data_IF_657205382916
#
_entry.id   IF_657205382916
#
_cell.length_a   1.000
_cell.length_b   1.000
_cell.length_c   1.000
_cell.angle_alpha   90.00
_cell.angle_beta   90.00
_cell.angle_gamma   90.00
#
_symmetry.space_group_name_H-M   'P 1'
#
loop_
_entity.id
_entity.type
_entity.pdbx_description
1 polymer ?
#
# COMPACT_ATOMS: atom_id res chain seq x y z
N UNK A 1 18.91 7.93 -13.46
CA UNK A 1 17.81 8.77 -12.49
C UNK A 1 16.62 7.70 -12.99
N UNK A 2 16.33 8.26 -13.85
CA UNK A 2 14.95 7.64 -14.30
C UNK A 2 15.06 6.21 -14.59
N UNK A 3 15.62 5.56 -14.83
CA UNK A 3 16.12 4.12 -14.96
C UNK A 3 15.57 3.28 -13.79
N UNK A 4 16.40 3.60 -12.59
CA UNK A 4 16.69 3.73 -11.76
C UNK A 4 15.41 3.30 -10.66
N UNK A 5 14.42 4.68 -10.95
CA UNK A 5 13.33 4.94 -10.32
C UNK A 5 11.86 3.76 -10.97
N UNK A 6 12.61 3.46 -12.26
CA UNK A 6 11.10 2.69 -13.08
C UNK A 6 11.40 1.06 -12.77
N UNK A 7 12.80 0.75 -12.34
CA UNK A 7 13.60 -0.70 -11.77
C UNK A 7 12.87 -0.53 -10.37
N UNK A 8 13.46 0.36 -9.70
CA UNK A 8 12.43 0.27 -8.11
C UNK A 8 10.80 -0.03 -8.24
N UNK A 9 10.42 0.71 -9.56
CA UNK A 9 8.98 0.43 -9.12
C UNK A 9 8.51 -0.72 -10.07
N UNK A 10 8.86 -1.80 -10.93
CA UNK A 10 8.60 -2.48 -10.94
C UNK A 10 9.31 -3.69 -9.90
N UNK A 11 10.17 -3.59 -9.06
CA UNK A 11 10.33 -4.55 -8.20
C UNK A 11 9.06 -4.39 -7.21
N UNK A 12 8.43 -2.89 -6.82
CA UNK A 12 7.48 -2.98 -5.91
C UNK A 12 6.30 -4.00 -6.45
N UNK A 13 5.94 -3.34 -7.61
CA UNK A 13 4.78 -4.24 -8.06
C UNK A 13 5.24 -5.59 -8.17
N UNK A 14 6.35 -6.12 -8.18
CA UNK A 14 6.09 -7.40 -8.51
C UNK A 14 6.27 -8.00 -6.44
N UNK A 15 6.51 -7.56 -5.78
CA UNK A 15 6.07 -7.31 -4.73
C UNK A 15 4.70 -7.86 -4.09
N UNK A 16 4.17 -6.60 -4.72
CA UNK A 16 2.70 -6.52 -4.70
C UNK A 16 2.14 -7.99 -5.21
N UNK A 17 2.33 -8.17 -6.40
CA UNK A 17 1.46 -9.40 -7.07
C UNK A 17 2.42 -11.14 -6.55
N UNK A 18 3.08 -11.08 -5.56
CA UNK A 18 3.77 -11.93 -5.00
C UNK A 18 2.71 -12.33 -4.25
N UNK A 19 2.58 -10.82 -3.48
CA UNK A 19 1.72 -10.90 -2.35
C UNK A 19 -0.02 -11.01 -2.42
N UNK A 20 -0.31 -10.66 -3.81
CA UNK A 20 -1.47 -11.25 -4.09
C UNK A 20 -1.35 -12.60 -4.02
N UNK A 21 -0.21 -13.13 -5.01
CA UNK A 21 -0.19 -14.90 -5.08
C UNK A 21 -0.70 -15.30 -3.88
N UNK A 22 0.12 -14.70 -2.48
CA UNK A 22 0.54 -15.75 -1.43
C UNK A 22 -0.78 -15.88 -0.69
N UNK A 23 -1.79 -14.80 -1.14
CA UNK A 23 -3.17 -14.79 -0.42
C UNK A 23 -3.75 -15.23 -0.86
N UNK A 24 -3.76 -16.08 -2.14
CA UNK A 24 -5.41 -16.69 -2.72
C UNK A 24 -6.00 -15.11 -3.38
N UNK A 25 -5.19 -14.51 -3.96
CA UNK A 25 -5.79 -13.38 -4.76
C UNK A 25 -5.41 -13.66 -5.92
N UNK A 26 -6.42 -13.73 -7.13
CA UNK A 26 -6.26 -13.65 -8.78
C UNK A 26 -5.77 -12.00 -8.94
N UNK A 27 -4.95 -11.67 -10.24
CA UNK A 27 -4.74 -10.67 -10.87
C UNK A 27 -4.73 -10.76 -12.55
N UNK A 28 -5.42 -9.44 -12.86
CA UNK A 28 -5.38 -9.24 -14.24
C UNK A 28 -5.06 -8.05 -14.27
N UNK A 29 -3.85 -7.66 -14.77
CA UNK A 29 -3.89 -6.37 -15.78
C UNK A 29 -4.25 -5.97 -17.45
N UNK A 30 -4.73 -4.90 -17.44
CA UNK A 30 -5.34 -4.72 -19.17
C UNK A 30 -4.84 -3.28 -18.99
N UNK A 31 -5.14 -2.84 -19.87
CA UNK A 31 -4.39 -1.10 -20.73
C UNK A 31 -5.32 -1.33 -21.19
N UNK A 32 -6.21 0.02 -20.63
CA UNK A 32 -7.94 0.49 -20.69
C UNK A 32 -7.14 2.33 -21.00
N UNK A 33 -8.23 3.21 -21.11
CA UNK A 33 -8.45 4.50 -21.12
C UNK A 33 -7.70 5.11 -19.67
N UNK A 34 -6.65 5.47 -19.16
CA UNK A 34 -6.23 6.28 -18.55
C UNK A 34 -7.33 6.23 -17.62
N UNK A 35 -8.51 6.67 -17.61
CA UNK A 35 -9.61 7.64 -16.70
C UNK A 35 -10.39 6.26 -16.30
N UNK A 36 -10.09 4.97 -16.42
CA UNK A 36 -10.99 3.89 -16.17
C UNK A 36 -10.23 3.38 -15.16
N UNK A 37 -10.94 3.40 -13.92
CA UNK A 37 -10.51 2.97 -13.08
C UNK A 37 -9.68 1.61 -12.47
N UNK A 38 -9.12 1.12 -11.95
CA UNK A 38 -8.70 -0.42 -11.68
C UNK A 38 -9.91 -0.80 -10.42
N UNK A 39 -10.06 -2.17 -10.70
CA UNK A 39 -11.53 -2.58 -10.10
C UNK A 39 -10.64 -3.90 -8.71
N UNK A 40 -11.60 -4.18 -8.18
CA UNK A 40 -11.41 -5.55 -7.02
C UNK A 40 -12.97 -6.16 -7.34
N UNK A 41 -12.85 -7.61 -7.06
CA UNK A 41 -13.64 -8.44 -6.56
C UNK A 41 -13.70 -8.95 -5.87
N UNK A 42 -14.37 -9.00 -4.33
CA UNK A 42 -13.99 -9.39 -3.54
C UNK A 42 -14.60 -10.82 -2.78
N UNK A 43 -15.50 -11.55 -4.19
CA UNK A 43 -16.08 -12.68 -3.39
C UNK A 43 -15.59 -13.52 -4.74
N UNK A 44 -14.98 -13.22 -5.30
CA UNK A 44 -14.18 -13.84 -6.56
C UNK A 44 -12.42 -13.75 -6.29
N UNK A 45 -12.27 -12.72 -5.17
CA UNK A 45 -10.69 -12.71 -4.83
C UNK A 45 -9.84 -12.45 -6.13
N UNK A 46 -10.23 -11.18 -6.43
CA UNK A 46 -10.02 -10.78 -7.72
C UNK A 46 -9.18 -9.33 -8.11
N UNK A 47 -8.23 -9.10 -8.18
CA UNK A 47 -8.12 -7.65 -8.61
C UNK A 47 -7.61 -7.54 -10.07
N UNK A 48 -8.47 -6.30 -10.73
CA UNK A 48 -7.82 -6.02 -12.02
C UNK A 48 -7.32 -4.71 -11.84
N UNK A 49 -5.99 -4.59 -12.53
CA UNK A 49 -5.55 -3.07 -12.31
C UNK A 49 -5.18 -2.72 -14.09
N UNK A 50 -5.33 -1.38 -14.21
CA UNK A 50 -5.46 -0.75 -15.46
C UNK A 50 -4.00 -0.18 -15.72
N UNK A 51 -2.97 -0.49 -16.39
CA UNK A 51 -1.80 -0.21 -16.21
C UNK A 51 -1.78 0.97 -16.81
N UNK A 52 -2.51 1.67 -17.58
CA UNK A 52 -2.35 3.11 -18.24
C UNK A 52 -3.08 3.98 -17.04
N UNK A 53 -3.43 3.60 -15.94
CA UNK A 53 -3.57 4.16 -15.04
C UNK A 53 -2.92 5.45 -14.71
N UNK A 54 -3.14 7.02 -14.89
CA UNK A 54 -3.11 8.08 -15.16
C UNK A 54 -1.54 8.15 -16.08
N UNK A 55 -1.61 7.04 -17.19
CA UNK A 55 -0.65 7.01 -18.13
C UNK A 55 1.03 6.56 -17.53
N UNK A 56 0.49 5.28 -17.05
CA UNK A 56 1.51 4.66 -16.32
C UNK A 56 2.15 5.38 -14.62
N UNK A 57 1.37 6.66 -14.69
CA UNK A 57 1.72 7.04 -13.53
C UNK A 57 2.81 5.89 -12.10
N UNK A 58 3.22 6.80 -11.39
CA UNK A 58 4.30 6.41 -10.45
C UNK A 58 3.37 6.27 -8.98
N UNK A 59 1.80 6.31 -9.23
CA UNK A 59 0.71 6.13 -8.60
C UNK A 59 0.51 4.64 -8.35
N UNK A 60 0.65 3.56 -10.03
CA UNK A 60 0.62 2.14 -9.89
C UNK A 60 0.53 1.62 -8.77
N UNK A 61 1.78 1.22 -8.18
CA UNK A 61 1.81 1.01 -6.82
C UNK A 61 0.66 1.01 -5.91
N UNK A 62 0.87 1.95 -5.85
CA UNK A 62 -0.22 2.46 -4.70
C UNK A 62 -1.74 2.16 -5.19
N UNK A 63 -1.94 2.41 -5.60
CA UNK A 63 -3.99 1.63 -6.45
C UNK A 63 -3.41 -0.03 -6.68
N UNK A 64 -2.69 -0.74 -7.21
CA UNK A 64 -2.44 -2.19 -6.84
C UNK A 64 -2.74 -2.75 -4.80
N UNK A 65 -1.69 -1.96 -4.31
CA UNK A 65 -1.99 -2.46 -2.87
C UNK A 65 -3.24 -1.65 -2.61
N UNK A 66 -3.45 -0.97 -3.07
CA UNK A 66 -5.59 -0.39 -2.52
C UNK A 66 -6.26 -1.64 -3.09
N UNK A 67 -6.19 -2.23 -4.25
CA UNK A 67 -6.94 -2.88 -4.46
C UNK A 67 -6.81 -4.49 -3.60
N UNK A 68 -6.17 -4.79 -3.67
CA UNK A 68 -5.34 -6.07 -2.42
C UNK A 68 -6.26 -5.58 -1.05
N UNK A 69 -6.18 -4.14 -0.52
CA UNK A 69 -6.77 -3.82 0.86
C UNK A 69 -8.35 -4.05 0.77
N UNK A 70 -9.16 -4.02 -0.39
CA UNK A 70 -10.28 -4.06 -0.58
C UNK A 70 -10.56 -5.42 -0.68
N UNK A 71 -9.70 -6.37 -1.51
CA UNK A 71 -10.19 -7.99 -1.07
C UNK A 71 -9.71 -8.44 0.17
N UNK A 72 -8.78 -7.92 1.08
CA UNK A 72 -8.05 -8.19 2.08
C UNK A 72 -9.31 -7.79 3.08
N UNK A 73 -9.76 -7.10 3.08
CA UNK A 73 -11.33 -6.29 3.96
C UNK A 73 -10.30 -4.89 4.81
N UNK A 74 -9.37 -4.88 4.54
CA UNK A 74 -8.43 -3.98 5.71
C UNK A 74 -8.10 -4.59 6.89
N UNK A 75 -8.05 -5.73 7.16
CA UNK A 75 -7.92 -6.88 7.80
C UNK A 75 -6.16 -7.77 8.05
N UNK A 76 -5.37 -6.29 8.16
CA UNK A 76 -3.76 -6.57 8.56
C UNK A 76 -3.90 -6.68 9.94
N UNK A 77 -4.10 -7.24 11.11
CA UNK A 77 -3.91 -6.77 12.14
C UNK A 77 -3.97 -5.30 12.98
N UNK A 78 -4.29 -4.76 12.65
CA UNK A 78 -3.97 -3.76 12.97
C UNK A 78 -5.21 -3.09 13.85
N UNK A 79 -4.74 -3.46 14.53
CA UNK A 79 -6.05 -3.53 15.98
C UNK A 79 -5.70 -1.45 16.52
N UNK A 80 -4.41 -1.16 15.94
CA UNK A 80 -4.58 0.19 16.54
C UNK A 80 -5.64 1.22 15.49
N UNK A 81 -6.10 0.86 14.44
CA UNK A 81 -6.72 1.42 13.30
C UNK A 81 -8.56 1.26 13.73
N UNK A 82 -8.72 1.09 14.67
CA UNK A 82 -10.03 1.11 15.07
C UNK A 82 -10.99 2.63 14.83
N UNK A 83 -9.60 3.39 14.16
CA UNK A 83 -10.09 4.97 14.22
C UNK A 83 -10.71 4.91 13.13
N UNK A 84 -11.54 4.42 12.31
CA UNK A 84 -11.83 5.08 11.43
C UNK A 84 -13.55 5.45 11.78
N UNK A 85 -13.35 6.24 12.70
CA UNK A 85 -14.07 6.17 13.29
C UNK A 85 -15.24 7.38 12.82
N UNK A 86 -14.97 8.44 12.00
CA UNK A 86 -15.84 9.13 11.32
C UNK A 86 -16.48 9.15 10.09
N UNK A 87 -16.12 7.87 9.56
CA UNK A 87 -16.26 7.91 8.13
C UNK A 87 -17.53 6.75 7.73
N UNK A 88 -18.76 7.76 7.27
CA UNK A 88 -19.60 6.77 6.83
C UNK A 88 -19.43 5.57 6.06
N UNK A 89 -19.90 4.32 6.46
CA UNK A 89 -20.07 3.33 5.17
C UNK A 89 -19.28 3.20 4.58
N UNK A 90 -19.65 3.61 3.06
CA UNK A 90 -19.12 3.41 1.46
C UNK A 90 -17.28 4.05 2.25
N UNK A 91 -17.29 5.22 2.72
CA UNK A 91 -15.94 5.93 2.92
C UNK A 91 -15.22 5.46 3.48
N UNK A 92 -15.79 4.44 4.36
CA UNK A 92 -14.70 3.70 5.22
C UNK A 92 -14.01 2.30 5.08
N UNK A 93 -14.92 1.76 4.08
CA UNK A 93 -13.93 0.76 3.05
C UNK A 93 -12.81 1.20 2.20
N UNK A 94 -13.13 2.85 1.92
CA UNK A 94 -12.10 3.13 0.43
C UNK A 94 -11.41 3.46 1.18
N UNK A 95 -11.46 3.89 2.67
CA UNK A 95 -9.93 4.31 3.79
C UNK A 95 -9.59 3.47 4.05
N UNK A 96 -9.77 2.28 4.58
CA UNK A 96 -9.57 1.42 5.25
C UNK A 96 -8.19 0.51 3.99
N UNK A 97 -8.98 0.10 2.98
CA UNK A 97 -8.76 -0.49 1.56
C UNK A 97 -6.97 0.99 1.34
N UNK A 98 -7.22 2.06 1.70
CA UNK A 98 -5.80 3.09 1.72
C UNK A 98 -5.01 2.92 2.62
N UNK A 99 -5.79 2.39 3.87
CA UNK A 99 -4.70 1.82 4.99
C UNK A 99 -4.00 1.13 4.97
N UNK A 100 -4.49 -0.37 3.95
CA UNK A 100 -4.23 -1.30 4.15
C UNK A 100 -2.92 -1.25 3.33
N UNK A 101 -3.64 -0.58 1.86
CA UNK A 101 -2.04 -0.56 0.83
C UNK A 101 -0.77 0.18 1.45
N UNK A 102 -1.05 1.55 2.21
CA UNK A 102 -0.10 2.25 3.06
C UNK A 102 1.04 1.40 3.82
N UNK A 103 0.54 0.43 4.24
CA UNK A 103 1.27 -0.66 5.58
C UNK A 103 1.74 -1.51 4.19
N UNK A 104 1.40 -1.89 3.62
CA UNK A 104 1.54 -3.11 2.73
C UNK A 104 2.89 -2.93 2.18
N UNK A 105 2.88 -1.52 1.57
CA UNK A 105 4.46 -0.35 0.59
C UNK A 105 5.32 -0.58 2.05
N UNK A 106 4.86 -0.07 3.46
CA UNK A 106 5.88 0.27 4.15
C UNK A 106 6.25 -0.98 5.10
N UNK A 107 5.48 -1.95 4.68
CA UNK A 107 6.36 -3.43 4.71
C UNK A 107 7.11 -3.90 3.83
N UNK A 108 7.40 -3.43 2.63
CA UNK A 108 8.20 -3.42 1.62
C UNK A 108 9.29 -2.80 2.02
N UNK A 109 9.17 -1.32 2.17
CA UNK A 109 9.77 -0.34 2.71
C UNK A 109 10.93 -1.12 3.84
N UNK A 110 10.91 -1.19 5.01
CA UNK A 110 11.14 -2.03 5.91
C UNK A 110 11.85 -3.10 5.30
N UNK A 111 11.58 -4.04 4.58
CA UNK A 111 11.99 -4.86 4.01
C UNK A 111 13.82 -4.67 3.18
N UNK A 112 13.27 -3.69 2.75
CA UNK A 112 14.02 -3.35 1.96
C UNK A 112 15.56 -2.29 2.28
N UNK A 113 15.13 -1.99 3.46
CA UNK A 113 16.39 -1.17 4.68
C UNK A 113 16.12 0.18 3.85
N UNK A 114 15.30 0.88 3.57
CA UNK A 114 15.30 2.24 3.39
C UNK A 114 15.40 3.22 4.43
N UNK A 115 14.59 2.67 5.47
CA UNK A 115 15.13 3.45 6.78
C UNK A 115 14.75 4.83 6.96
N UNK A 116 13.15 5.02 5.93
CA UNK A 116 12.78 6.32 6.09
C UNK A 116 12.31 6.49 7.30
N UNK A 117 12.75 7.74 8.01
CA UNK A 117 12.54 8.12 9.12
C UNK A 117 11.34 9.80 9.23
N UNK A 118 11.61 9.86 8.15
CA UNK A 118 9.87 11.45 7.98
C UNK A 118 9.10 10.62 6.95
N UNK A 119 8.06 10.54 7.88
CA UNK A 119 6.60 10.17 6.95
C UNK A 119 6.15 10.94 5.65
N UNK A 120 6.66 11.71 5.55
CA UNK A 120 5.89 12.95 4.33
C UNK A 120 7.35 12.18 2.81
N UNK A 121 8.46 12.10 3.40
CA UNK A 121 9.65 11.94 2.50
C UNK A 121 9.06 10.19 1.80
N UNK A 122 8.61 9.36 3.19
CA UNK A 122 8.18 8.12 2.48
C UNK A 122 7.06 8.20 1.48
N UNK A 123 6.09 8.71 1.96
CA UNK A 123 4.76 8.84 0.78
C UNK A 123 5.00 9.45 -0.47
N UNK A 124 6.57 10.53 -0.09
CA UNK A 124 6.73 11.49 -1.51
C UNK A 124 7.70 10.22 -2.54
N UNK A 125 8.25 9.31 -2.22
CA UNK A 125 9.40 8.55 -2.44
C UNK A 125 8.55 6.93 -2.97
N UNK A 126 7.61 6.88 -2.67
CA UNK A 126 6.76 5.80 -2.82
C UNK A 126 5.31 6.28 -3.58
N UNK A 127 5.45 7.29 -4.23
CA UNK A 127 4.34 8.25 -4.59
C UNK A 127 2.72 7.65 -4.36
N UNK A 128 2.44 7.68 -2.80
CA UNK A 128 1.45 7.33 -2.51
C UNK A 128 1.10 8.70 -2.29
N UNK A 129 -0.82 8.70 -2.16
CA UNK A 129 -1.68 10.11 -2.38
C UNK A 129 -0.86 11.15 -0.99
N UNK A 130 -1.27 11.92 -1.51
CA UNK A 130 -0.92 12.87 -0.03
C UNK A 130 -2.03 13.05 1.27
N UNK A 131 -3.19 12.24 0.45
CA UNK A 131 -4.28 12.65 1.57
C UNK A 131 -3.72 11.07 2.62
N UNK A 132 -2.81 10.91 2.66
CA UNK A 132 -2.17 9.40 3.52
C UNK A 132 -1.70 10.26 4.29
N UNK A 133 -1.32 11.59 4.56
CA UNK A 133 0.01 11.99 4.96
C UNK A 133 -0.47 11.62 6.58
N UNK A 134 -1.59 11.89 7.40
CA UNK A 134 -1.97 11.66 8.70
C UNK A 134 -1.91 10.38 9.07
N UNK A 135 -2.58 9.42 7.97
CA UNK A 135 -1.91 7.95 8.65
C UNK A 135 -0.50 7.80 8.20
N UNK A 136 -0.12 8.07 7.33
CA UNK A 136 1.82 7.82 7.21
C UNK A 136 2.18 8.12 8.77
N UNK A 137 1.94 9.40 9.77
CA UNK A 137 2.49 10.08 10.24
C UNK A 137 2.01 8.95 12.05
N UNK A 138 0.85 8.04 11.57
CA UNK A 138 0.41 7.37 12.57
C UNK A 138 1.03 6.05 12.53
N UNK A 139 1.50 5.81 11.45
CA UNK A 139 1.74 3.97 10.78
C UNK A 139 3.63 4.48 11.57
N UNK A 140 4.04 5.12 11.21
CA UNK A 140 5.34 5.49 11.55
C UNK A 140 5.54 5.78 13.29
N UNK A 141 4.56 6.34 13.82
CA UNK A 141 4.74 6.31 15.36
C UNK A 141 4.67 5.24 15.92
N UNK A 142 3.43 4.48 15.49
CA UNK A 142 3.57 3.04 16.29
C UNK A 142 3.91 1.89 15.60
N UNK A 143 4.32 1.28 14.48
CA UNK A 143 5.29 0.55 14.27
C UNK A 143 6.85 1.08 13.99
N UNK A 144 7.15 2.02 13.95
CA UNK A 144 8.48 2.78 14.26
C UNK A 144 8.81 2.79 15.44
N UNK A 145 8.17 3.08 16.16
CA UNK A 145 8.26 2.34 18.13
C UNK A 145 8.31 1.12 18.33
N UNK A 146 7.22 0.47 18.22
CA UNK A 146 7.70 -1.18 17.87
C UNK A 146 8.90 -2.40 17.59
N UNK A 147 9.40 -0.97 16.04
CA UNK A 147 10.44 -1.86 15.31
C UNK A 147 12.11 -1.39 16.49
N UNK A 148 11.61 -0.17 16.91
CA UNK A 148 12.83 0.48 17.55
C UNK A 148 13.43 -0.23 18.65
N UNK A 149 12.09 -0.52 19.74
CA UNK A 149 12.29 -1.75 20.83
C UNK A 149 12.66 -3.13 20.88
N UNK A 150 12.11 -3.11 19.27
CA UNK A 150 12.59 -4.71 19.11
C UNK A 150 14.27 -5.09 18.88
N UNK A 151 14.26 -3.68 18.09
CA UNK A 151 15.69 -3.74 17.51
C UNK A 151 16.89 -3.34 19.50
N UNK A 152 16.34 -2.85 20.09
CA UNK A 152 17.10 -2.70 21.27
C UNK A 152 17.11 -4.02 21.90
N UNK A 153 16.21 -4.83 21.69
CA UNK A 153 15.59 -6.00 22.94
C UNK A 153 17.18 -6.82 22.52
N UNK A 154 17.16 -6.45 20.93
CA UNK A 154 17.90 -8.01 19.57
C UNK A 154 19.73 -7.36 20.13
N UNK A 155 19.73 -6.17 20.71
CA UNK A 155 21.34 -5.47 20.59
C UNK A 155 21.47 -5.40 22.00
N UNK A 156 21.00 -6.12 22.87
CA UNK A 156 21.31 -6.19 24.13
C UNK A 156 21.03 -7.79 24.80
#
# INVERSE_FOLDING_TARGET
>A
MAVNNSHRKNQLITYLFNYAYDHDIGYIFFESDPNNPSLSFKNEREICINMNWHHHSPEVPFTIAHEIGHIMDGKLNLKQYNCCLDYGGFDDEERDADIYGLHLIYQYSCAQEDNFYDPAAFIQSYAISEKMIKEAYKMFEDEGEFFYIGRSKIHN
#
